data_IF_904934692891
#
_entry.id   IF_904934692891
#
_cell.length_a   1.000
_cell.length_b   1.000
_cell.length_c   1.000
_cell.angle_alpha   90.00
_cell.angle_beta   90.00
_cell.angle_gamma   90.00
#
_symmetry.space_group_name_H-M   'P 1'
#
loop_
_entity.id
_entity.type
_entity.pdbx_description
1 polymer ?
#
# COMPACT_ATOMS: atom_id res chain seq x y z
N UNK A 1 -0.58 12.63 -14.97
CA UNK A 1 0.60 11.93 -14.31
C UNK A 1 0.40 10.73 -14.88
N UNK A 2 2.35 10.52 -15.19
CA UNK A 2 2.86 9.20 -15.52
C UNK A 2 2.17 8.20 -14.63
N UNK A 3 2.05 7.30 -15.29
CA UNK A 3 1.52 5.69 -14.30
C UNK A 3 2.62 5.27 -14.00
N UNK A 4 2.79 4.85 -12.58
CA UNK A 4 3.76 4.35 -12.00
C UNK A 4 4.13 3.18 -12.59
N UNK A 5 5.60 3.10 -12.61
CA UNK A 5 6.40 2.16 -12.90
C UNK A 5 6.35 0.53 -12.02
N UNK A 6 5.82 0.00 -12.44
CA UNK A 6 5.29 -1.66 -11.80
C UNK A 6 6.41 -2.39 -12.01
N UNK A 7 6.74 -3.54 -11.17
CA UNK A 7 6.92 -3.32 -9.77
C UNK A 7 7.87 -2.82 -9.00
N UNK A 8 6.80 -1.93 -8.07
CA UNK A 8 7.46 -1.06 -6.80
C UNK A 8 8.82 -1.41 -6.06
N UNK A 9 9.65 -1.39 -6.02
CA UNK A 9 10.66 -2.08 -4.76
C UNK A 9 10.42 -2.00 -3.67
N UNK A 10 10.61 -3.14 -2.70
CA UNK A 10 10.38 -3.51 -1.05
C UNK A 10 11.25 -1.46 -0.57
N UNK A 11 10.67 -1.72 0.15
CA UNK A 11 10.89 -0.52 1.10
C UNK A 11 10.41 1.21 0.29
N UNK A 12 9.87 0.71 -0.67
CA UNK A 12 8.83 2.19 -1.34
C UNK A 12 8.00 2.70 -0.16
N UNK A 13 8.37 4.34 -0.51
CA UNK A 13 7.10 4.16 1.07
C UNK A 13 5.48 5.02 0.48
N UNK A 14 5.00 4.72 1.01
CA UNK A 14 3.69 4.99 -0.20
C UNK A 14 2.59 5.91 1.47
N UNK A 15 2.01 6.71 1.42
CA UNK A 15 1.29 7.27 1.70
C UNK A 15 -0.07 7.05 1.57
N UNK A 16 -1.43 6.81 2.66
CA UNK A 16 -2.47 6.94 2.17
C UNK A 16 -3.23 8.36 2.34
N UNK A 17 -4.06 8.64 1.33
CA UNK A 17 -4.76 9.90 1.53
C UNK A 17 -6.04 9.73 2.36
N UNK A 18 -6.82 8.54 2.45
CA UNK A 18 -8.12 8.76 2.80
C UNK A 18 -8.10 7.96 4.16
N UNK A 19 -6.86 7.12 4.57
CA UNK A 19 -6.92 6.47 5.64
C UNK A 19 -7.06 4.73 5.14
N UNK A 20 -6.71 3.90 6.22
CA UNK A 20 -6.81 2.45 5.84
C UNK A 20 -7.91 2.28 6.85
N UNK A 21 -8.32 0.69 7.07
CA UNK A 21 -8.85 0.32 8.07
C UNK A 21 -8.54 -1.42 7.77
N UNK A 22 -8.06 -2.18 8.88
CA UNK A 22 -7.69 -3.23 9.36
C UNK A 22 -7.76 -3.62 10.21
N UNK A 23 -8.00 -5.45 10.00
CA UNK A 23 -8.38 -5.88 11.43
C UNK A 23 -6.88 -7.01 11.95
N UNK A 24 -6.34 -6.47 13.01
CA UNK A 24 -5.34 -7.66 13.57
C UNK A 24 -5.61 -9.18 13.80
N UNK A 25 -4.43 -10.08 14.53
CA UNK A 25 -5.01 -10.92 14.30
C UNK A 25 -5.85 -11.78 15.37
N UNK A 26 -6.48 -10.67 16.36
CA UNK A 26 -7.39 -10.72 17.16
C UNK A 26 -8.79 -9.95 16.91
N UNK A 27 -8.96 -9.93 15.54
CA UNK A 27 -9.82 -9.09 15.00
C UNK A 27 -10.42 -7.41 15.18
N UNK A 28 -9.33 -6.86 16.17
CA UNK A 28 -9.29 -5.76 16.12
C UNK A 28 -9.64 -5.11 15.12
N UNK A 29 -10.39 -3.71 15.38
CA UNK A 29 -10.14 -3.29 14.31
C UNK A 29 -9.10 -1.59 14.37
N UNK A 30 -8.55 -1.59 13.51
CA UNK A 30 -6.72 -0.70 13.70
C UNK A 30 -7.71 0.25 12.42
N UNK A 31 -7.85 1.75 13.13
CA UNK A 31 -7.59 2.58 11.98
C UNK A 31 -6.30 3.48 11.58
N UNK A 32 -5.62 3.17 9.99
CA UNK A 32 -4.53 4.37 10.12
C UNK A 32 -5.51 5.42 9.79
N UNK A 33 -4.73 6.18 10.32
CA UNK A 33 -5.27 8.35 9.50
C UNK A 33 -4.88 8.65 7.91
N UNK A 34 -5.78 9.43 7.15
CA UNK A 34 -5.05 10.32 6.11
C UNK A 34 -3.38 10.35 6.39
N UNK A 35 -2.33 10.63 5.35
CA UNK A 35 -1.27 10.97 5.61
C UNK A 35 -0.65 10.07 6.65
N UNK A 36 -0.97 8.93 6.53
CA UNK A 36 0.13 7.58 7.69
C UNK A 36 0.86 7.59 6.22
N UNK A 37 2.14 7.11 6.61
CA UNK A 37 3.33 6.41 5.76
C UNK A 37 3.06 4.62 6.05
N UNK A 38 3.03 4.09 5.53
CA UNK A 38 3.77 2.70 5.18
C UNK A 38 4.80 3.05 4.35
N UNK A 39 5.43 1.23 4.17
CA UNK A 39 5.96 0.61 3.23
C UNK A 39 5.61 -0.58 2.86
N UNK A 40 6.33 -0.81 1.51
CA UNK A 40 6.42 -2.10 1.18
C UNK A 40 6.86 -3.03 1.34
N UNK A 41 6.28 -4.42 1.99
CA UNK A 41 7.19 -5.13 2.29
C UNK A 41 7.25 -6.98 1.53
N UNK A 42 6.20 -6.77 0.80
CA UNK A 42 5.74 -7.77 -0.19
C UNK A 42 5.16 -7.30 -1.54
N UNK A 43 5.60 -8.44 -2.45
CA UNK A 43 5.30 -8.26 -3.63
C UNK A 43 4.83 -9.49 -4.52
N UNK A 44 3.83 -9.24 -5.03
CA UNK A 44 3.62 -10.45 -5.59
C UNK A 44 2.86 -10.37 -7.31
N UNK A 45 3.50 -11.20 -8.14
CA UNK A 45 3.28 -10.99 -9.47
C UNK A 45 1.44 -11.57 -10.11
N UNK A 46 0.53 -11.31 -9.23
CA UNK A 46 -0.64 -11.01 -9.50
C UNK A 46 -1.77 -10.51 -8.14
N UNK A 47 -2.57 -9.77 -9.44
CA UNK A 47 -3.65 -8.84 -8.25
C UNK A 47 -4.32 -9.87 -7.25
N UNK A 48 -4.79 -9.26 -6.37
CA UNK A 48 -5.81 -9.94 -5.51
C UNK A 48 -7.03 -10.29 -5.86
N UNK A 49 -7.59 -10.32 -6.93
CA UNK A 49 -8.31 -11.12 -7.80
C UNK A 49 -7.91 -12.35 -8.31
N UNK A 50 -6.36 -12.37 -8.44
CA UNK A 50 -6.39 -13.25 -9.65
C UNK A 50 -5.83 -12.85 -10.59
N UNK A 51 -5.98 -11.85 -11.32
CA UNK A 51 -5.54 -10.79 -12.80
C UNK A 51 -4.19 -10.71 -12.63
N UNK A 52 -3.49 -10.89 -13.84
CA UNK A 52 -2.41 -10.28 -14.54
C UNK A 52 -2.04 -8.91 -14.05
N UNK A 53 -0.87 -8.74 -13.18
CA UNK A 53 -0.38 -7.27 -12.42
C UNK A 53 0.52 -7.88 -11.14
N UNK A 54 0.54 -6.43 -10.25
CA UNK A 54 0.80 -7.00 -8.88
C UNK A 54 0.09 -6.59 -7.89
N UNK A 55 0.56 -7.18 -6.57
CA UNK A 55 -0.23 -6.86 -5.61
C UNK A 55 0.92 -6.80 -4.58
N UNK A 56 0.82 -5.78 -3.48
CA UNK A 56 1.48 -5.07 -2.22
C UNK A 56 1.56 -5.53 -1.02
N UNK A 57 2.72 -6.18 0.07
CA UNK A 57 1.82 -5.90 1.23
C UNK A 57 2.38 -4.27 1.49
N UNK A 58 1.36 -3.61 2.39
CA UNK A 58 1.88 -2.20 2.86
C UNK A 58 1.82 -2.54 4.35
N UNK A 59 2.99 -1.95 5.03
CA UNK A 59 2.83 -1.93 6.46
C UNK A 59 2.79 -0.37 7.03
N UNK A 60 2.09 0.05 7.62
CA UNK A 60 2.38 1.16 8.16
C UNK A 60 2.84 1.41 9.92
N UNK A 61 3.45 2.96 10.14
CA UNK A 61 4.47 3.22 11.42
C UNK A 61 3.34 3.18 12.61
N UNK A 62 1.78 2.36 12.50
CA UNK A 62 0.65 1.60 13.49
C UNK A 62 1.02 0.30 13.64
N UNK A 63 2.07 -0.23 12.53
CA UNK A 63 1.64 -1.84 12.41
C UNK A 63 0.23 -2.11 11.85
N UNK A 64 -0.05 -1.44 10.97
CA UNK A 64 -1.31 -1.63 10.72
C UNK A 64 -0.85 -2.72 8.96
N UNK A 65 -1.61 -3.29 8.50
CA UNK A 65 -1.13 -4.31 7.33
C UNK A 65 -2.06 -4.24 6.37
N UNK A 66 -2.08 -3.67 5.21
CA UNK A 66 -2.68 -4.00 3.99
C UNK A 66 -1.86 -4.21 2.69
N UNK A 67 -3.32 -4.74 2.29
CA UNK A 67 -3.06 -5.96 0.91
C UNK A 67 -3.73 -4.62 -0.03
N UNK A 68 -2.93 -3.85 -1.12
CA UNK A 68 -3.14 -3.45 -2.10
C UNK A 68 -2.56 -3.75 -3.51
N UNK A 69 -3.15 -3.31 -4.36
CA UNK A 69 -3.07 -4.23 -5.70
C UNK A 69 -2.22 -3.08 -6.66
N UNK A 70 -1.88 -2.88 -7.64
CA UNK A 70 -0.93 -2.00 -8.73
C UNK A 70 -1.81 -0.35 -8.90
N UNK A 71 -3.65 -1.00 -9.56
CA UNK A 71 -4.35 -0.12 -9.59
C UNK A 71 -4.86 0.19 -8.46
N UNK A 72 -4.29 0.11 -7.08
CA UNK A 72 -5.19 0.95 -6.13
C UNK A 72 -3.62 1.88 -6.12
N UNK A 73 -2.60 1.67 -6.18
CA UNK A 73 -1.26 2.17 -6.17
C UNK A 73 -1.61 3.74 -6.94
N UNK A 74 -1.97 3.23 -8.17
CA UNK A 74 -2.31 3.93 -9.62
C UNK A 74 -3.36 5.51 -8.92
N UNK A 75 -3.99 5.10 -8.30
CA UNK A 75 -5.23 5.49 -8.11
C UNK A 75 -4.83 7.19 -6.68
N UNK A 76 -4.12 7.85 -7.16
CA UNK A 76 -3.95 9.38 -6.63
C UNK A 76 -4.54 9.94 -5.83
N UNK A 77 -5.96 9.48 -5.72
CA UNK A 77 -7.42 9.53 -4.67
C UNK A 77 -6.80 8.97 -3.50
N UNK A 78 -6.32 7.65 -3.33
CA UNK A 78 -5.88 6.78 -2.37
C UNK A 78 -4.84 7.14 -1.84
N UNK A 79 -3.80 6.78 -2.75
CA UNK A 79 -2.14 6.79 -2.18
C UNK A 79 -1.26 7.76 -2.99
N UNK A 80 -0.16 7.95 -2.24
CA UNK A 80 1.05 8.49 -3.14
C UNK A 80 2.17 7.95 -2.65
N UNK A 81 2.89 7.65 -3.99
CA UNK A 81 4.40 6.90 -3.91
C UNK A 81 5.32 8.14 -3.75
N UNK A 82 5.83 8.09 -2.23
CA UNK A 82 6.60 9.27 -1.86
C UNK A 82 8.50 8.29 -2.14
N UNK A 83 9.11 9.99 -2.76
CA UNK A 83 10.75 9.66 -3.28
C UNK A 83 11.15 8.90 -2.34
N UNK A 84 12.30 8.61 -2.34
CA UNK A 84 13.29 8.03 -1.35
C UNK A 84 13.78 8.43 -0.30
N UNK A 85 13.67 8.71 0.82
CA UNK A 85 14.38 8.96 1.90
C UNK A 85 15.91 9.10 1.47
N UNK A 86 16.30 10.12 0.92
CA UNK A 86 17.47 10.78 0.81
C UNK A 86 18.89 10.75 1.94
#
# INVERSE_FOLDING_TARGET
MSALSHPLPRGTRVATLTGEVDLDCEDAERTTPPGAIGRITGVANERSDGSEGFCYDLIFDNEAWVIVDDRDLDDSARYRVLPAAG
#
